data_IF_821121502222
#
_entry.id   IF_821121502222
#
_cell.length_a   1.000
_cell.length_b   1.000
_cell.length_c   1.000
_cell.angle_alpha   90.00
_cell.angle_beta   90.00
_cell.angle_gamma   90.00
#
_symmetry.space_group_name_H-M   'P 1'
#
loop_
_entity.id
_entity.type
_entity.pdbx_description
1 polymer ?
#
# COMPACT_ATOMS: atom_id res chain seq x y z
N UNK A 1 34.49 34.17 13.92
CA UNK A 1 35.44 33.42 14.05
C UNK A 1 35.44 32.12 15.09
N UNK A 2 34.14 31.69 16.06
CA UNK A 2 33.80 30.60 16.99
C UNK A 2 32.63 29.85 15.67
N UNK A 3 32.18 29.87 15.22
CA UNK A 3 31.33 29.63 13.76
C UNK A 3 32.04 28.71 12.79
N UNK A 4 33.50 29.26 12.66
CA UNK A 4 34.33 29.18 11.41
C UNK A 4 34.93 28.29 11.94
N UNK A 5 35.40 28.25 13.39
CA UNK A 5 36.01 27.11 13.95
C UNK A 5 35.51 25.64 14.06
N UNK A 6 34.14 26.28 14.34
CA UNK A 6 33.27 24.75 15.06
C UNK A 6 33.15 23.72 13.58
N UNK A 7 32.50 24.74 12.63
CA UNK A 7 32.80 23.94 11.17
C UNK A 7 33.75 23.59 10.68
N UNK A 8 35.02 23.77 10.91
CA UNK A 8 35.85 23.80 10.23
C UNK A 8 36.49 22.43 11.41
N UNK A 9 36.71 22.27 12.56
CA UNK A 9 36.22 21.01 13.77
C UNK A 9 35.57 20.36 12.83
N UNK A 10 34.14 20.36 13.01
CA UNK A 10 33.66 19.34 12.11
C UNK A 10 34.16 18.47 10.68
N UNK A 11 34.13 19.90 9.80
CA UNK A 11 35.16 19.19 8.38
C UNK A 11 36.51 18.26 8.86
N UNK A 12 37.11 18.62 9.79
CA UNK A 12 37.67 17.65 10.21
C UNK A 12 37.89 16.47 10.37
N UNK A 13 36.62 16.38 11.60
CA UNK A 13 36.95 14.80 12.41
C UNK A 13 35.51 14.46 10.96
N UNK A 14 34.90 14.77 10.17
CA UNK A 14 34.22 14.49 9.41
C UNK A 14 34.73 14.04 7.82
N UNK A 15 35.73 14.73 7.52
CA UNK A 15 36.65 14.51 6.33
C UNK A 15 37.96 12.94 7.09
N UNK A 16 37.96 12.89 8.54
CA UNK A 16 39.04 12.11 8.70
C UNK A 16 38.26 10.44 8.60
N UNK A 17 36.89 10.75 8.31
CA UNK A 17 36.06 9.47 8.17
C UNK A 17 36.22 8.48 9.14
N UNK A 18 36.47 8.79 10.34
CA UNK A 18 36.87 7.91 11.03
C UNK A 18 36.23 6.76 11.69
N UNK A 19 36.94 5.07 11.42
CA UNK A 19 36.44 4.14 11.81
C UNK A 19 34.63 4.20 12.81
N UNK A 20 34.68 5.61 13.94
CA UNK A 20 34.36 5.87 14.89
C UNK A 20 33.19 6.24 14.14
N UNK A 21 33.32 7.71 13.31
CA UNK A 21 32.20 7.84 12.74
C UNK A 21 31.57 6.93 11.51
N UNK A 22 31.62 5.84 11.31
CA UNK A 22 31.11 5.13 10.16
C UNK A 22 30.24 3.91 11.30
N UNK A 23 30.83 3.74 12.54
CA UNK A 23 30.55 2.71 13.50
C UNK A 23 28.69 3.40 13.88
N UNK A 24 29.37 4.71 14.42
CA UNK A 24 28.01 5.65 14.76
C UNK A 24 26.81 5.48 13.88
N UNK A 25 27.47 6.47 12.34
CA UNK A 25 26.28 6.48 11.47
C UNK A 25 25.73 5.19 10.62
N UNK A 26 26.16 4.60 10.80
CA UNK A 26 25.57 2.55 10.70
C UNK A 26 25.13 2.29 12.37
N UNK A 27 25.11 2.67 13.34
CA UNK A 27 24.36 2.39 14.27
C UNK A 27 23.58 3.09 14.44
N UNK A 28 22.95 4.55 13.80
CA UNK A 28 21.80 5.46 13.56
C UNK A 28 20.79 5.10 12.64
N UNK A 29 21.68 4.22 11.72
CA UNK A 29 21.00 3.50 10.63
C UNK A 29 20.46 2.45 11.06
N UNK A 30 20.73 1.21 12.10
CA UNK A 30 20.57 0.79 12.81
C UNK A 30 18.91 0.66 13.45
N UNK A 31 19.64 2.05 14.05
CA UNK A 31 18.50 2.21 15.37
C UNK A 31 17.01 2.44 14.62
N UNK A 32 17.34 3.20 13.61
CA UNK A 32 16.16 3.86 12.73
C UNK A 32 15.06 2.74 11.69
N UNK A 33 16.41 1.50 11.89
CA UNK A 33 15.72 0.57 11.15
C UNK A 33 14.30 -0.53 12.21
N UNK A 34 14.93 -0.31 13.47
CA UNK A 34 14.40 -1.04 14.48
C UNK A 34 12.73 0.17 14.89
N UNK A 35 13.04 1.35 14.59
CA UNK A 35 11.86 1.87 14.45
C UNK A 35 10.82 2.23 13.30
N UNK A 36 11.87 1.93 12.39
CA UNK A 36 10.41 1.26 11.42
C UNK A 36 9.63 -0.45 11.23
N UNK A 37 10.43 -1.02 11.83
CA UNK A 37 10.09 -2.28 12.00
C UNK A 37 9.20 -2.44 13.47
N UNK A 38 9.13 -1.37 14.01
CA UNK A 38 7.95 -1.27 15.28
C UNK A 38 6.98 -0.33 14.55
N UNK A 39 7.17 0.28 13.61
CA UNK A 39 5.65 1.08 13.08
C UNK A 39 5.37 -0.16 12.12
N UNK A 40 5.91 -1.14 11.46
CA UNK A 40 5.33 -2.50 10.59
C UNK A 40 4.40 -3.19 11.62
N UNK A 41 5.32 -3.35 12.79
CA UNK A 41 4.45 -4.39 13.51
C UNK A 41 3.15 -3.40 14.33
N UNK A 42 3.04 -2.31 14.43
CA UNK A 42 1.79 -1.86 15.08
C UNK A 42 0.84 -1.44 13.95
N UNK A 43 1.28 -1.57 12.87
CA UNK A 43 0.43 -1.20 11.49
C UNK A 43 -0.22 -2.51 11.46
N UNK A 44 0.36 -3.92 11.91
CA UNK A 44 -0.01 -5.29 11.40
C UNK A 44 -0.76 -5.75 12.22
N UNK A 45 -0.66 -5.26 13.47
CA UNK A 45 -1.77 -5.36 14.59
C UNK A 45 -3.04 -4.70 14.50
N UNK A 46 -3.07 -3.57 14.21
CA UNK A 46 -4.14 -2.78 13.63
C UNK A 46 -5.34 -3.42 12.39
N UNK A 47 -4.30 -4.34 11.16
CA UNK A 47 -4.71 -5.08 9.73
C UNK A 47 -5.62 -6.19 10.20
N UNK A 48 -4.73 -6.69 11.47
CA UNK A 48 -5.04 -8.13 11.85
C UNK A 48 -6.67 -7.59 12.91
N UNK A 49 -6.78 -7.04 13.65
CA UNK A 49 -8.03 -5.97 14.28
C UNK A 49 -8.99 -5.75 13.21
N UNK A 50 -8.70 -5.16 12.39
CA UNK A 50 -9.89 -4.37 11.69
C UNK A 50 -9.83 -4.38 10.15
N UNK A 51 -9.08 -5.76 9.15
CA UNK A 51 -9.40 -5.45 8.26
C UNK A 51 -7.60 -4.76 7.50
N UNK A 52 -7.90 -5.03 6.20
CA UNK A 52 -7.17 -4.05 5.13
C UNK A 52 -7.72 -2.75 4.69
N UNK A 53 -7.22 -1.87 4.57
CA UNK A 53 -7.30 -0.54 3.47
C UNK A 53 -6.48 -0.13 2.83
N UNK A 54 -6.87 0.69 1.97
CA UNK A 54 -5.48 1.14 0.97
C UNK A 54 -4.82 2.08 1.53
N UNK A 55 -5.20 2.74 2.86
CA UNK A 55 -4.05 3.66 3.46
C UNK A 55 -3.40 2.66 3.79
N UNK A 56 -3.75 1.60 4.59
CA UNK A 56 -2.71 1.04 5.16
C UNK A 56 -1.67 -0.16 4.86
N UNK A 57 -2.06 -0.34 3.14
CA UNK A 57 -1.25 -1.11 1.92
C UNK A 57 -0.34 0.02 1.55
N UNK A 58 -0.99 1.47 1.28
CA UNK A 58 0.35 2.54 1.12
C UNK A 58 1.23 3.18 2.64
N UNK A 59 1.30 2.77 3.08
CA UNK A 59 1.82 3.24 4.55
C UNK A 59 2.83 1.72 4.52
N UNK A 60 2.40 0.20 4.35
CA UNK A 60 3.57 -0.37 4.08
C UNK A 60 4.32 -0.36 2.84
N UNK A 61 3.71 -0.09 1.93
CA UNK A 61 4.59 0.14 0.56
C UNK A 61 5.67 1.41 0.96
N UNK A 62 5.30 2.32 1.67
CA UNK A 62 6.25 3.68 2.29
C UNK A 62 6.96 2.71 3.15
N UNK A 63 6.95 2.23 3.99
CA UNK A 63 7.64 1.87 5.18
C UNK A 63 8.87 0.30 4.43
N UNK A 64 8.42 -0.23 3.20
CA UNK A 64 9.17 -1.12 2.06
C UNK A 64 10.22 -0.15 1.55
N UNK A 65 9.63 0.80 0.70
CA UNK A 65 10.61 1.99 0.38
C UNK A 65 11.56 2.52 1.39
N UNK A 66 11.50 3.15 2.40
CA UNK A 66 12.17 3.68 3.53
C UNK A 66 13.01 2.94 3.66
N UNK A 67 12.64 1.12 4.26
CA UNK A 67 13.89 0.13 4.44
C UNK A 67 14.62 -0.12 3.58
N UNK A 68 14.46 -0.18 2.36
CA UNK A 68 15.26 0.12 0.87
C UNK A 68 16.01 1.18 1.08
N UNK A 69 15.60 2.26 1.67
CA UNK A 69 16.56 3.63 1.67
C UNK A 69 17.67 3.43 2.63
N UNK A 70 17.13 2.77 3.89
CA UNK A 70 17.90 2.42 4.88
C UNK A 70 19.24 1.37 4.37
N UNK A 71 18.62 0.15 3.78
CA UNK A 71 19.75 -0.05 3.10
C UNK A 71 20.64 0.46 2.25
N UNK A 72 20.53 0.89 1.24
CA UNK A 72 21.19 1.58 0.36
C UNK A 72 22.01 2.40 1.03
N UNK A 73 21.43 3.35 2.04
CA UNK A 73 22.46 4.62 2.75
C UNK A 73 23.55 3.03 3.59
N UNK A 74 23.04 2.57 4.30
CA UNK A 74 24.70 1.84 4.78
C UNK A 74 25.19 1.35 4.10
N UNK A 75 24.94 0.75 2.51
CA UNK A 75 25.97 -0.13 1.91
C UNK A 75 26.53 0.98 0.84
N UNK A 76 26.17 2.31 0.67
CA UNK A 76 26.87 2.98 -0.04
C UNK A 76 27.84 4.18 1.07
N UNK A 77 27.51 4.18 2.58
CA UNK A 77 28.04 4.74 3.42
C UNK A 77 29.64 3.42 3.60
N UNK A 78 28.84 2.36 3.43
CA UNK A 78 30.69 1.39 3.85
C UNK A 78 30.98 1.45 2.62
N UNK A 79 30.73 1.98 1.64
CA UNK A 79 31.37 1.74 -0.11
C UNK A 79 31.83 3.13 -0.42
N UNK A 80 31.58 4.13 0.38
CA UNK A 80 32.15 5.70 0.13
C UNK A 80 31.42 5.97 -1.38
N UNK A 81 30.24 5.96 -1.37
CA UNK A 81 29.57 5.77 -2.64
C UNK A 81 28.14 7.11 -2.32
N UNK A 82 28.67 7.82 -1.53
CA UNK A 82 27.32 8.58 -0.90
C UNK A 82 26.69 9.49 -1.97
N UNK A 83 27.30 9.89 -3.16
CA UNK A 83 26.45 10.56 -4.39
C UNK A 83 25.83 9.88 -5.07
N UNK A 84 25.53 8.30 -4.88
CA UNK A 84 24.59 7.78 -5.74
C UNK A 84 23.19 7.81 -4.60
N UNK A 85 23.06 8.12 -3.70
CA UNK A 85 21.84 7.55 -2.67
C UNK A 85 20.69 8.04 -2.88
N UNK A 86 20.62 9.42 -3.85
CA UNK A 86 19.30 10.05 -4.12
C UNK A 86 18.87 9.12 -5.36
N UNK A 87 20.20 8.81 -6.45
CA UNK A 87 19.58 7.40 -7.33
C UNK A 87 19.05 6.86 -7.01
N UNK A 88 19.76 6.18 -5.82
CA UNK A 88 18.90 4.87 -4.94
C UNK A 88 17.69 5.09 -4.64
N UNK A 89 17.92 5.78 -3.95
CA UNK A 89 16.16 6.40 -3.43
C UNK A 89 15.29 6.49 -4.34
N UNK A 90 15.42 7.03 -5.69
CA UNK A 90 14.89 6.87 -6.75
C UNK A 90 14.59 5.94 -7.72
N UNK A 91 15.54 5.47 -7.64
CA UNK A 91 15.17 3.45 -8.13
C UNK A 91 14.33 2.95 -7.20
N UNK A 92 14.73 3.55 -5.83
CA UNK A 92 13.30 2.29 -5.02
C UNK A 92 12.06 2.56 -4.85
N UNK A 93 11.93 4.12 -5.23
CA UNK A 93 10.33 4.49 -5.49
C UNK A 93 10.03 4.15 -6.63
N UNK A 94 10.81 4.16 -7.71
CA UNK A 94 10.21 3.73 -9.16
C UNK A 94 9.78 2.08 -8.67
N UNK A 95 11.11 1.21 -8.32
CA UNK A 95 10.36 0.12 -7.93
C UNK A 95 8.94 -0.15 -7.15
N UNK A 96 8.76 0.62 -5.74
CA UNK A 96 7.68 0.33 -5.06
C UNK A 96 6.61 0.69 -6.05
N UNK A 97 6.25 1.81 -6.92
CA UNK A 97 5.55 2.75 -7.44
C UNK A 97 5.21 1.39 -8.84
N UNK A 98 6.22 0.85 -9.32
CA UNK A 98 5.63 -0.28 -10.14
C UNK A 98 5.22 -1.26 -9.46
N UNK A 99 5.50 -1.74 -8.37
CA UNK A 99 4.85 -3.23 -7.60
C UNK A 99 3.63 -2.75 -6.98
N UNK A 100 3.00 -1.29 -6.49
CA UNK A 100 1.71 -0.49 -6.70
C UNK A 100 0.95 -1.18 -8.01
N UNK A 101 1.42 -0.48 -8.69
CA UNK A 101 0.66 -0.85 -9.65
C UNK A 101 0.19 -2.15 -10.48
N UNK A 102 1.52 -2.93 -10.40
CA UNK A 102 1.12 -4.26 -10.94
C UNK A 102 0.31 -5.35 -9.80
N UNK A 103 0.70 -5.26 -8.68
CA UNK A 103 -0.76 -5.55 -7.49
C UNK A 103 -1.97 -5.14 -7.32
N UNK A 104 -2.35 -3.84 -7.97
CA UNK A 104 -3.63 -3.17 -7.76
C UNK A 104 -4.26 -3.18 -6.53
N UNK A 105 -3.82 -2.06 -5.57
CA UNK A 105 -4.39 -2.19 -4.12
C UNK A 105 -5.44 -1.83 -3.53
N UNK A 106 -6.49 -1.63 -4.60
CA UNK A 106 -8.33 -1.90 -4.85
C UNK A 106 -8.62 -3.47 -4.74
N UNK A 107 -8.01 -3.47 -5.40
CA UNK A 107 -8.58 -5.33 -6.10
C UNK A 107 -7.79 -6.19 -4.59
N UNK A 108 -6.70 -5.92 -4.42
CA UNK A 108 -5.97 -6.85 -3.65
C UNK A 108 -7.20 -6.39 -1.81
N UNK A 109 -7.22 -5.33 -1.58
CA UNK A 109 -8.06 -5.31 -0.14
C UNK A 109 -9.43 -5.63 -0.30
N UNK A 110 -10.29 -5.47 -1.62
CA UNK A 110 -11.35 -6.39 -1.92
C UNK A 110 -11.18 -7.64 -1.44
N UNK A 111 -10.39 -8.67 -2.18
CA UNK A 111 -9.83 -9.79 -2.25
C UNK A 111 -9.88 -10.03 -1.10
N UNK A 112 -8.94 -9.51 0.02
CA UNK A 112 -8.64 -10.04 1.28
C UNK A 112 -9.59 -9.72 2.35
N UNK A 113 -10.37 -8.68 2.24
CA UNK A 113 -11.22 -8.63 2.88
C UNK A 113 -12.90 -9.41 2.81
N UNK A 114 -12.74 -10.16 1.78
CA UNK A 114 -14.16 -11.02 1.08
C UNK A 114 -13.34 -12.29 2.01
N UNK A 115 -11.74 -12.45 1.36
CA UNK A 115 -11.54 -13.72 1.92
C UNK A 115 -11.47 -14.00 3.33
N UNK A 116 -11.29 -13.17 4.57
CA UNK A 116 -11.92 -12.95 5.85
C UNK A 116 -13.54 -12.93 6.24
N UNK A 117 -14.06 -12.59 5.49
CA UNK A 117 -15.34 -12.64 5.12
C UNK A 117 -16.13 -13.82 5.01
N UNK A 118 -15.23 -14.77 4.41
CA UNK A 118 -15.85 -16.32 3.70
C UNK A 118 -15.12 -17.15 4.88
N UNK A 119 -14.08 -16.65 5.08
CA UNK A 119 -13.27 -17.80 6.35
C UNK A 119 -12.79 -16.97 7.16
N UNK A 120 -13.90 -17.59 8.63
CA UNK A 120 -13.73 -16.70 9.36
C UNK A 120 -12.21 -17.03 10.55
N UNK A 121 -11.62 -18.42 9.92
CA UNK A 121 -10.37 -18.45 10.87
C UNK A 121 -9.14 -17.70 10.62
N UNK A 122 -9.39 -16.91 9.50
CA UNK A 122 -8.10 -15.88 8.90
C UNK A 122 -8.35 -14.65 10.08
N UNK A 123 -8.96 -14.77 11.19
CA UNK A 123 -9.42 -13.93 11.99
C UNK A 123 -8.34 -14.42 13.04
N UNK A 124 -7.41 -13.22 13.66
CA UNK A 124 -7.09 -13.57 15.05
C UNK A 124 -8.28 -13.98 16.37
N UNK A 125 -7.88 -14.17 17.14
CA UNK A 125 -8.77 -14.30 18.08
C UNK A 125 -8.24 -12.85 19.33
N UNK A 126 -9.75 -11.93 18.64
CA UNK A 126 -9.92 -10.41 19.29
C UNK A 126 -9.58 -9.63 17.83
N UNK A 127 -9.57 -10.18 16.60
CA UNK A 127 -10.29 -9.19 15.44
C UNK A 127 -11.81 -9.19 14.99
N UNK A 128 -12.22 -7.92 14.60
CA UNK A 128 -13.61 -7.75 13.76
C UNK A 128 -13.76 -8.99 13.06
N UNK A 129 -14.72 -9.82 13.22
CA UNK A 129 -15.40 -10.61 12.35
C UNK A 129 -16.59 -10.00 11.42
N UNK A 130 -16.25 -10.24 9.86
CA UNK A 130 -17.53 -9.53 9.06
C UNK A 130 -16.76 -8.73 8.12
N UNK A 131 -17.75 -8.24 7.06
CA UNK A 131 -17.09 -7.71 6.13
C UNK A 131 -17.78 -5.80 6.68
N UNK A 132 -16.81 -5.16 5.71
CA UNK A 132 -17.00 -3.89 6.04
C UNK A 132 -17.99 -3.02 4.51
N UNK A 133 -18.97 -3.76 4.16
CA UNK A 133 -19.59 -3.71 3.52
C UNK A 133 -20.06 -2.47 3.10
N UNK A 134 -19.98 -1.20 3.73
CA UNK A 134 -19.89 0.34 3.44
C UNK A 134 -18.76 0.62 2.74
N UNK A 135 -17.64 -0.03 3.24
CA UNK A 135 -16.18 0.61 3.05
C UNK A 135 -16.47 -0.47 1.37
N UNK A 136 -16.69 -1.53 1.17
CA UNK A 136 -16.98 -2.44 0.40
C UNK A 136 -17.11 -1.80 -1.43
N UNK A 137 -18.55 -1.82 -0.86
CA UNK A 137 -19.34 -0.47 -1.68
C UNK A 137 -18.52 0.91 -2.38
N UNK A 138 -17.57 1.53 -1.51
CA UNK A 138 -16.98 2.95 -2.20
C UNK A 138 -16.10 2.27 -2.77
N UNK A 139 -15.27 1.19 -2.71
CA UNK A 139 -14.05 0.96 -3.08
C UNK A 139 -14.09 1.03 -4.88
N UNK A 140 -13.25 1.12 -5.76
CA UNK A 140 -13.16 1.72 -6.95
C UNK A 140 -13.65 0.44 -8.13
N UNK A 141 -13.85 0.90 -9.24
CA UNK A 141 -13.87 -0.15 -10.54
C UNK A 141 -13.41 -1.70 -10.17
N UNK A 142 -12.03 -1.41 -10.05
CA UNK A 142 -11.09 -2.70 -9.83
C UNK A 142 -11.53 -3.46 -9.12
N UNK A 143 -12.00 -3.41 -7.81
CA UNK A 143 -13.20 -4.33 -6.41
C UNK A 143 -14.12 -4.51 -7.05
N UNK A 144 -14.64 -4.17 -7.95
CA UNK A 144 -16.11 -4.88 -8.68
C UNK A 144 -16.31 -6.14 -8.79
N UNK A 145 -14.68 -6.66 -9.97
CA UNK A 145 -15.05 -8.46 -10.48
C UNK A 145 -14.57 -9.23 -8.87
N UNK A 146 -14.35 -8.68 -8.13
CA UNK A 146 -13.98 -9.50 -6.68
C UNK A 146 -15.52 -9.50 -5.78
N UNK A 147 -15.90 -8.56 -5.80
CA UNK A 147 -17.25 -8.26 -4.90
C UNK A 147 -18.66 -9.35 -5.88
N UNK A 148 -18.16 -9.06 -6.74
CA UNK A 148 -19.70 -9.28 -7.91
C UNK A 148 -19.59 -11.51 -7.68
N UNK A 149 -17.72 -11.82 -7.99
CA UNK A 149 -17.96 -13.06 -7.54
C UNK A 149 -18.48 -13.47 -6.59
N UNK A 150 -17.91 -12.82 -5.27
CA UNK A 150 -17.90 -14.07 -4.08
C UNK A 150 -19.74 -13.09 -3.10
N UNK A 151 -20.70 -12.32 -3.95
CA UNK A 151 -21.77 -11.92 -3.86
C UNK A 151 -22.70 -12.92 -2.85
N UNK A 152 -22.99 -14.08 -3.99
CA UNK A 152 -23.61 -15.46 -3.68
C UNK A 152 -23.25 -16.17 -2.40
N UNK A 153 -21.86 -16.21 -2.11
CA UNK A 153 -21.48 -16.27 -0.65
C UNK A 153 -21.52 -15.95 0.37
N UNK A 154 -21.74 -14.35 0.31
CA UNK A 154 -21.43 -13.63 1.51
C UNK A 154 -23.06 -13.54 2.41
N UNK A 155 -22.69 -12.96 3.44
CA UNK A 155 -24.31 -13.00 4.65
C UNK A 155 -25.42 -12.35 3.51
N UNK A 156 -26.53 -12.40 4.12
CA UNK A 156 -27.70 -11.62 3.63
C UNK A 156 -27.57 -10.43 3.94
N UNK A 157 -26.95 -9.75 5.52
CA UNK A 157 -27.23 -8.33 5.37
C UNK A 157 -26.33 -7.89 4.35
N UNK A 158 -25.07 -8.30 4.46
CA UNK A 158 -23.84 -7.62 3.66
C UNK A 158 -24.25 -7.32 1.98
N UNK A 159 -24.72 -8.56 1.76
CA UNK A 159 -25.80 -8.61 0.14
C UNK A 159 -26.87 -7.15 0.09
N UNK A 160 -27.49 -7.06 0.95
CA UNK A 160 -28.51 -6.25 1.02
C UNK A 160 -28.28 -4.91 0.83
N UNK A 161 -26.72 -4.60 0.98
CA UNK A 161 -25.91 -3.20 1.41
C UNK A 161 -25.00 -3.34 -0.37
N UNK A 162 -24.62 -4.27 -0.70
CA UNK A 162 -23.54 -4.34 -1.82
C UNK A 162 -24.26 -4.51 -3.05
N UNK A 163 -25.97 -5.32 -3.04
CA UNK A 163 -26.19 -5.62 -4.22
C UNK A 163 -26.80 -4.26 -5.07
N UNK A 164 -27.24 -3.62 -4.04
CA UNK A 164 -27.70 -1.90 -4.66
C UNK A 164 -26.89 -1.07 -5.11
N UNK A 165 -25.86 -0.89 -4.55
CA UNK A 165 -24.28 -0.32 -5.15
C UNK A 165 -23.71 -0.69 -6.46
N UNK A 166 -23.85 -2.29 -6.56
CA UNK A 166 -23.22 -3.04 -7.73
C UNK A 166 -24.25 -2.40 -8.59
N UNK A 167 -25.91 -2.38 -8.40
CA UNK A 167 -26.49 -2.24 -9.00
C UNK A 167 -26.45 -0.86 -10.09
N UNK A 168 -26.11 -0.03 -9.34
CA UNK A 168 -26.39 1.83 -9.23
C UNK A 168 -24.95 1.63 -9.97
N UNK A 169 -24.04 1.46 -10.03
CA UNK A 169 -22.73 1.45 -10.98
C UNK A 169 -22.89 0.68 -12.17
N UNK A 170 -23.50 -0.60 -12.19
CA UNK A 170 -23.71 -0.83 -13.30
C UNK A 170 -24.55 -0.18 -14.50
N UNK A 171 -25.49 0.44 -13.90
CA UNK A 171 -26.47 1.46 -14.79
C UNK A 171 -25.43 2.42 -14.93
N UNK A 172 -24.40 3.41 -13.98
CA UNK A 172 -23.93 4.37 -14.41
C UNK A 172 -22.97 3.87 -15.33
N UNK A 173 -22.26 3.12 -15.63
CA UNK A 173 -21.13 2.44 -16.65
C UNK A 173 -21.74 2.30 -17.96
N UNK A 174 -23.28 2.15 -17.94
CA UNK A 174 -23.70 2.13 -19.31
C UNK A 174 -24.37 3.54 -19.83
N UNK A 175 -24.95 4.47 -18.82
CA UNK A 175 -25.70 5.39 -19.42
C UNK A 175 -24.81 6.97 -18.77
N UNK A 176 -23.76 6.85 -18.40
CA UNK A 176 -22.98 7.89 -18.11
C UNK A 176 -22.26 8.47 -19.67
N UNK A 177 -22.13 9.34 -20.07
CA UNK A 177 -21.20 9.77 -21.56
C UNK A 177 -19.77 10.16 -20.51
N UNK A 178 -19.71 10.56 -19.51
CA UNK A 178 -18.22 10.71 -18.80
C UNK A 178 -17.37 9.48 -18.99
N UNK A 179 -18.08 7.70 -18.62
CA UNK A 179 -17.14 6.47 -19.24
C UNK A 179 -17.31 6.38 -20.36
N UNK A 180 -17.83 6.73 -21.13
CA UNK A 180 -18.31 6.37 -22.46
C UNK A 180 -17.12 6.96 -23.42
N UNK A 181 -16.78 7.80 -22.86
CA UNK A 181 -15.27 8.78 -23.86
C UNK A 181 -14.67 8.19 -24.47
N UNK A 182 -13.68 8.11 -25.67
CA UNK A 182 -12.56 7.40 -25.74
C UNK A 182 -11.41 7.64 -25.37
N UNK A 183 -11.63 8.40 -24.17
CA UNK A 183 -10.47 9.38 -23.12
C UNK A 183 -10.70 8.86 -22.64
N UNK A 184 -11.56 8.63 -21.78
CA UNK A 184 -12.06 7.77 -20.40
C UNK A 184 -11.81 6.36 -20.58
N UNK A 185 -11.27 5.69 -21.32
CA UNK A 185 -10.57 4.05 -21.39
C UNK A 185 -9.75 3.88 -20.22
N UNK A 186 -10.25 3.02 -19.59
CA UNK A 186 -9.91 2.19 -18.29
C UNK A 186 -10.02 0.84 -18.25
N UNK A 187 -8.71 0.06 -17.94
CA UNK A 187 -8.99 -1.53 -18.18
C UNK A 187 -9.87 -2.44 -16.89
N UNK A 188 -9.78 -1.55 -15.79
CA UNK A 188 -10.74 -1.90 -14.22
C UNK A 188 -12.04 -1.98 -14.43
N UNK A 189 -12.48 -0.67 -15.29
CA UNK A 189 -13.57 -0.22 -15.85
C UNK A 189 -14.23 -1.72 -16.48
N UNK A 190 -13.64 -1.79 -17.72
CA UNK A 190 -13.61 -2.77 -18.83
C UNK A 190 -13.96 -4.09 -18.09
N UNK A 191 -13.42 -4.70 -17.09
CA UNK A 191 -13.29 -5.41 -16.03
C UNK A 191 -14.55 -5.92 -15.56
N UNK A 192 -14.69 -4.20 -14.89
CA UNK A 192 -16.06 -4.13 -13.96
C UNK A 192 -17.36 -4.37 -14.57
N UNK A 193 -17.72 -3.50 -15.99
CA UNK A 193 -18.82 -4.09 -16.66
C UNK A 193 -18.85 -5.69 -17.01
N UNK A 194 -17.84 -6.44 -17.79
CA UNK A 194 -18.11 -7.34 -17.92
C UNK A 194 -18.42 -8.26 -16.44
N UNK A 195 -18.33 -7.88 -15.36
CA UNK A 195 -18.82 -8.83 -14.13
C UNK A 195 -19.86 -8.38 -13.68
N UNK A 196 -20.22 -7.21 -14.17
CA UNK A 196 -21.56 -6.40 -13.88
C UNK A 196 -22.56 -6.99 -14.97
N UNK A 197 -22.64 -7.30 -16.21
CA UNK A 197 -23.28 -7.53 -17.30
C UNK A 197 -23.50 -8.98 -17.52
N UNK A 198 -22.88 -9.57 -16.59
CA UNK A 198 -22.70 -11.32 -16.46
C UNK A 198 -23.65 -11.17 -14.89
N UNK A 199 -23.83 -10.55 -14.38
CA UNK A 199 -24.53 -10.91 -13.24
C UNK A 199 -25.80 -9.86 -12.81
N UNK A 200 -26.44 -8.93 -14.00
CA UNK A 200 -27.10 -8.29 -13.97
C UNK A 200 -27.63 -8.17 -15.54
N UNK A 201 -27.21 -8.61 -16.67
CA UNK A 201 -27.47 -8.29 -17.70
C UNK A 201 -27.80 -9.21 -18.84
N UNK A 202 -28.45 -10.25 -17.90
CA UNK A 202 -29.19 -11.01 -18.91
C UNK A 202 -30.54 -10.89 -19.08
#
# INVERSE_FOLDING_TARGET
>A
ALSGALIATIDRAVAARSRAFLVLALTLVALTGVVLVSAALRLRLYQEAYGWTELRFYVYAAIGWLGLGLAALAALLGRDRMRWLAHALGVAALVVVVALNAIGPTAFVAERNLERALDPRLIPSGGKAGLDAAYAAVLSDDAIPAIAAALPSLAPADRSILEPALRLRWTELRTDPAFSAPGAWNLARDRARAALDRMFGG
#
